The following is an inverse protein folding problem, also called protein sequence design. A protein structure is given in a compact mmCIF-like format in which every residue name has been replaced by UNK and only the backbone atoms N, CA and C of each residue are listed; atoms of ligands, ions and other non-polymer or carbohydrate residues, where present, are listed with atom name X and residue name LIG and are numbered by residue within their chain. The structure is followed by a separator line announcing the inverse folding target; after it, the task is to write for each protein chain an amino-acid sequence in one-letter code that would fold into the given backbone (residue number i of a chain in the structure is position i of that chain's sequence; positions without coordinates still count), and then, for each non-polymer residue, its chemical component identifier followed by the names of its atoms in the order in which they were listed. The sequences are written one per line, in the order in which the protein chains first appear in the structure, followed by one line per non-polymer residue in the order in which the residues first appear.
data_IF_577342239767
#
_entry.id   IF_577342239767
#
_cell.length_a   1.000
_cell.length_b   1.000
_cell.length_c   1.000
_cell.angle_alpha   90.00
_cell.angle_beta   90.00
_cell.angle_gamma   90.00
#
_symmetry.space_group_name_H-M   'P 1'
#
loop_
_entity.id
_entity.type
_entity.pdbx_description
1 polymer ?
#
# COMPACT_ATOMS: atom_id res chain seq x y z
N UNK A 1 28.67 -14.73 21.22
CA UNK A 1 28.77 -13.63 20.89
C UNK A 1 27.59 -13.32 19.35
N UNK A 2 26.76 -12.74 20.03
CA UNK A 2 25.23 -12.90 19.36
C UNK A 2 25.25 -12.21 17.32
N UNK A 3 25.37 -13.31 16.61
CA UNK A 3 24.27 -12.95 15.80
C UNK A 3 23.95 -12.01 15.10
N UNK A 4 24.94 -11.22 14.18
CA UNK A 4 24.68 -10.04 12.36
C UNK A 4 23.63 -10.79 11.75
N UNK A 5 22.45 -10.69 12.20
CA UNK A 5 21.67 -11.25 11.54
C UNK A 5 21.15 -10.37 10.40
N UNK A 6 22.02 -10.29 8.82
CA UNK A 6 21.63 -9.87 8.03
C UNK A 6 20.17 -9.68 8.04
N UNK A 7 19.73 -8.03 7.47
CA UNK A 7 18.51 -7.46 7.35
C UNK A 7 18.20 -7.93 5.77
N UNK A 8 18.12 -8.78 5.72
CA UNK A 8 17.55 -9.70 4.61
C UNK A 8 16.41 -8.43 3.55
N UNK A 9 16.40 -8.33 2.33
CA UNK A 9 15.99 -7.93 1.44
C UNK A 9 14.33 -7.87 2.10
N UNK A 10 13.95 -6.85 2.91
CA UNK A 10 12.12 -6.26 2.76
C UNK A 10 11.43 -7.02 1.72
N UNK A 11 11.36 -8.37 0.94
CA UNK A 11 10.15 -9.04 0.88
C UNK A 11 9.09 -8.94 2.10
N UNK A 12 8.75 -8.44 2.56
CA UNK A 12 7.46 -9.03 3.27
C UNK A 12 6.59 -9.28 2.18
N UNK A 13 6.35 -10.73 2.21
CA UNK A 13 5.84 -10.89 1.38
C UNK A 13 4.59 -11.05 1.54
N UNK A 14 3.54 -9.87 1.38
CA UNK A 14 1.92 -10.13 1.90
C UNK A 14 1.33 -11.20 1.71
N UNK A 15 0.41 -11.60 2.55
CA UNK A 15 -0.02 -12.79 1.99
C UNK A 15 -1.10 -12.67 1.29
N UNK A 16 -1.69 -13.71 0.99
CA UNK A 16 -2.63 -14.12 0.12
C UNK A 16 -3.91 -13.71 0.68
N UNK A 17 -5.09 -13.01 0.04
CA UNK A 17 -7.18 -13.19 0.52
C UNK A 17 -7.20 -13.95 -0.42
N UNK A 18 -8.08 -15.10 0.08
CA UNK A 18 -9.17 -16.15 -0.37
C UNK A 18 -10.61 -15.38 -0.73
N UNK A 19 -11.38 -16.13 -1.42
CA UNK A 19 -12.54 -15.37 -1.60
C UNK A 19 -13.33 -16.59 -1.25
N UNK A 20 -14.73 -16.59 -1.07
CA UNK A 20 -15.43 -17.27 -1.14
C UNK A 20 -16.14 -18.58 -1.92
N UNK A 21 -15.42 -17.71 -3.10
CA UNK A 21 -15.60 -18.37 -4.36
C UNK A 21 -13.95 -19.44 -4.67
N UNK A 22 -13.10 -19.14 -3.50
CA UNK A 22 -12.33 -20.14 -3.46
C UNK A 22 -11.03 -19.27 -4.72
N UNK A 23 -11.35 -18.44 -5.21
CA UNK A 23 -10.67 -17.15 -5.81
C UNK A 23 -9.20 -16.42 -4.98
N UNK A 24 -8.13 -16.67 -5.48
CA UNK A 24 -7.03 -16.41 -4.38
C UNK A 24 -6.65 -14.77 -5.27
N UNK A 25 -6.58 -14.19 -4.25
CA UNK A 25 -6.29 -12.46 -4.32
C UNK A 25 -4.45 -12.23 -3.72
N UNK A 26 -3.68 -11.81 -4.51
CA UNK A 26 -2.23 -11.93 -4.52
C UNK A 26 -1.60 -10.24 -4.80
N UNK A 27 -0.87 -9.66 -3.98
CA UNK A 27 -0.39 -8.45 -4.27
C UNK A 27 1.67 -8.66 -5.04
N UNK A 28 1.89 -8.48 -6.26
CA UNK A 28 3.00 -9.08 -6.41
C UNK A 28 3.69 -7.57 -6.97
N UNK A 29 5.07 -7.42 -7.10
CA UNK A 29 5.92 -6.63 -7.93
C UNK A 29 5.88 -6.71 -9.09
N UNK A 30 4.86 -5.81 -9.80
CA UNK A 30 5.64 -5.89 -11.29
C UNK A 30 6.71 -5.38 -11.83
N UNK A 31 7.24 -5.84 -12.62
CA UNK A 31 8.29 -5.60 -13.37
C UNK A 31 8.59 -4.19 -14.09
N UNK A 32 9.36 -3.40 -13.15
CA UNK A 32 9.65 -2.00 -14.46
C UNK A 32 9.39 -2.03 -15.57
N UNK A 33 8.44 -1.28 -16.63
CA UNK A 33 8.33 -1.06 -17.87
C UNK A 33 9.95 -0.86 -18.05
N UNK A 34 10.92 -1.46 -18.95
CA UNK A 34 12.06 -1.53 -19.31
C UNK A 34 11.75 -0.88 -20.90
N UNK A 35 11.60 0.22 -20.83
CA UNK A 35 12.27 1.23 -21.73
C UNK A 35 13.25 1.80 -21.55
N UNK A 36 14.59 0.64 -21.87
CA UNK A 36 16.24 0.64 -21.85
C UNK A 36 17.04 2.05 -21.03
N UNK A 37 16.93 1.48 -19.84
CA UNK A 37 18.16 1.66 -18.96
C UNK A 37 18.22 0.36 -18.23
N UNK A 38 19.88 0.01 -18.62
CA UNK A 38 20.25 -1.16 -17.43
C UNK A 38 20.20 -0.19 -15.70
N UNK A 39 20.09 -1.67 -14.83
CA UNK A 39 20.51 -1.55 -13.70
C UNK A 39 21.14 -0.15 -12.89
N UNK A 40 21.06 1.08 -13.10
CA UNK A 40 21.95 2.35 -12.94
C UNK A 40 20.38 3.29 -12.78
N UNK A 41 19.49 3.34 -12.99
CA UNK A 41 18.98 4.82 -12.45
C UNK A 41 17.98 3.79 -11.24
N UNK A 42 18.14 4.17 -9.86
CA UNK A 42 17.03 3.85 -9.03
C UNK A 42 15.98 4.79 -8.73
N UNK A 43 16.13 6.28 -9.51
CA UNK A 43 15.16 7.12 -9.11
C UNK A 43 14.10 7.74 -9.33
N UNK A 44 13.30 6.70 -10.88
CA UNK A 44 12.42 7.16 -12.04
C UNK A 44 11.91 5.98 -12.15
N UNK A 45 11.98 4.85 -11.75
CA UNK A 45 10.24 4.21 -12.24
C UNK A 45 9.66 4.31 -10.80
N UNK A 46 8.36 4.91 -11.10
CA UNK A 46 6.88 4.32 -10.11
C UNK A 46 6.94 2.63 -10.49
N UNK A 47 7.40 2.12 -8.88
CA UNK A 47 7.27 1.05 -8.62
C UNK A 47 5.52 0.84 -9.35
N UNK A 48 5.83 -0.44 -10.09
CA UNK A 48 4.13 -0.95 -10.45
C UNK A 48 4.01 -2.19 -9.51
N UNK A 49 3.00 -2.24 -8.31
CA UNK A 49 2.38 -3.53 -8.03
C UNK A 49 1.55 -3.90 -9.10
N UNK A 50 1.34 -5.09 -9.13
CA UNK A 50 -0.71 -5.45 -9.39
C UNK A 50 -0.95 -6.65 -8.40
N UNK A 51 -2.50 -6.49 -8.64
CA UNK A 51 -3.32 -7.37 -7.71
C UNK A 51 -3.67 -8.19 -8.99
N UNK A 52 -3.32 -9.57 -8.23
CA UNK A 52 -3.72 -10.42 -9.31
C UNK A 52 -4.47 -11.62 -8.93
N UNK A 53 -5.87 -11.74 -9.25
CA UNK A 53 -6.57 -12.89 -9.55
C UNK A 53 -6.45 -14.46 -9.91
N UNK A 54 -6.20 -15.25 -8.99
CA UNK A 54 -6.20 -16.83 -9.43
C UNK A 54 -6.85 -17.34 -9.25
N UNK A 55 -7.33 -17.97 -10.14
CA UNK A 55 -8.36 -19.53 -10.40
C UNK A 55 -8.24 -20.25 -9.50
N UNK A 56 -8.81 -21.11 -8.35
CA UNK A 56 -8.76 -21.99 -7.35
C UNK A 56 -8.71 -23.24 -8.27
N UNK A 57 -9.42 -23.61 -9.95
CA UNK A 57 -9.18 -24.73 -10.42
C UNK A 57 -8.13 -25.04 -10.91
N UNK A 58 -7.35 -24.15 -11.63
CA UNK A 58 -6.19 -24.51 -12.27
C UNK A 58 -4.43 -23.43 -11.81
N UNK A 59 -5.31 -22.70 -10.87
CA UNK A 59 -3.74 -21.39 -10.78
C UNK A 59 -3.58 -20.38 -11.73
N UNK A 60 -4.15 -19.87 -12.84
CA UNK A 60 -4.38 -19.09 -13.73
C UNK A 60 -4.78 -17.71 -13.27
N UNK A 61 -4.21 -17.07 -13.80
CA UNK A 61 -4.63 -15.76 -13.36
C UNK A 61 -6.30 -15.46 -14.29
N UNK A 62 -7.44 -15.07 -13.30
CA UNK A 62 -8.49 -14.36 -13.98
C UNK A 62 -7.69 -12.83 -14.77
N UNK A 63 -7.30 -12.30 -14.08
CA UNK A 63 -7.33 -10.80 -14.25
C UNK A 63 -5.89 -10.56 -13.53
N UNK A 64 -5.05 -9.49 -13.80
CA UNK A 64 -4.32 -8.65 -13.48
C UNK A 64 -4.51 -6.99 -13.52
N UNK A 65 -4.23 -6.07 -12.28
CA UNK A 65 -4.88 -5.19 -12.02
C UNK A 65 -3.34 -4.16 -11.60
N UNK A 66 -2.93 -3.03 -12.55
CA UNK A 66 -1.82 -2.34 -11.64
C UNK A 66 -1.83 -1.30 -10.66
N UNK A 67 -1.50 -1.05 -9.83
CA UNK A 67 -1.33 -0.54 -8.41
C UNK A 67 -0.10 0.16 -8.45
N UNK A 68 -0.33 1.79 -8.20
CA UNK A 68 1.13 2.67 -8.40
C UNK A 68 0.94 2.94 -6.95
N UNK A 69 2.55 2.14 -6.70
CA UNK A 69 2.87 2.89 -4.70
C UNK A 69 4.06 2.43 -5.03
N UNK A 70 4.93 2.39 -3.96
CA UNK A 70 6.31 1.86 -3.63
C UNK A 70 6.12 1.48 -2.70
N UNK A 71 4.78 1.05 -1.86
CA UNK A 71 4.63 -0.32 -0.93
C UNK A 71 3.18 -0.39 -1.27
N UNK A 72 2.90 -1.76 -1.30
CA UNK A 72 1.06 -2.21 -1.29
C UNK A 72 1.09 -2.91 -0.48
N UNK A 73 -0.03 -3.02 0.36
CA UNK A 73 -0.29 -3.72 1.43
C UNK A 73 -1.17 -5.16 1.04
N UNK A 74 -1.14 -6.04 1.94
CA UNK A 74 -1.99 -7.26 1.42
C UNK A 74 -3.19 -6.51 1.35
N UNK A 75 -4.32 -7.38 0.49
CA UNK A 75 -5.23 -7.26 0.20
C UNK A 75 -6.52 -7.56 1.33
N UNK A 76 -7.45 -7.05 1.53
CA UNK A 76 -8.43 -7.49 2.27
C UNK A 76 -9.79 -7.52 1.68
N UNK A 77 -10.40 -8.78 1.85
CA UNK A 77 -11.87 -8.93 1.29
C UNK A 77 -12.97 -8.64 1.87
N UNK A 78 -14.43 -7.33 1.06
CA UNK A 78 -15.21 -7.40 1.80
C UNK A 78 -16.05 -8.30 1.15
N UNK A 79 -17.37 -8.53 1.81
CA UNK A 79 -18.54 -9.37 2.33
C UNK A 79 -19.30 -9.29 0.52
N UNK A 80 -19.16 -8.20 -0.11
CA UNK A 80 -19.67 -8.01 -1.55
C UNK A 80 -18.57 -8.14 -2.21
N UNK A 81 -17.30 -8.74 -2.05
CA UNK A 81 -16.12 -8.88 -3.39
C UNK A 81 -15.61 -7.88 -3.24
N UNK A 82 -15.86 -6.66 -2.81
CA UNK A 82 -14.53 -5.70 -2.93
C UNK A 82 -13.22 -5.81 -2.32
N UNK A 83 -11.73 -5.78 -2.88
CA UNK A 83 -11.06 -5.96 -2.58
C UNK A 83 -10.33 -4.03 -1.96
N UNK A 84 -9.77 -4.25 -0.82
CA UNK A 84 -9.46 -3.50 -0.12
C UNK A 84 -7.99 -3.05 0.21
N UNK A 85 -7.06 -2.45 -0.26
CA UNK A 85 -6.21 -2.43 0.17
C UNK A 85 -5.16 -0.96 0.26
N UNK A 86 -3.45 -0.57 0.97
CA UNK A 86 -3.31 0.37 0.75
C UNK A 86 -2.14 0.53 0.46
N UNK A 87 -1.85 1.70 -0.29
CA UNK A 87 -0.76 2.52 -1.21
C UNK A 87 -0.04 3.44 -0.71
N UNK A 88 1.60 3.33 -0.67
CA UNK A 88 2.42 4.60 -0.16
C UNK A 88 3.14 4.54 -1.49
N UNK A 89 3.51 6.27 -1.23
CA UNK A 89 4.60 6.30 -2.28
C UNK A 89 5.87 7.10 -1.36
N UNK A 90 6.02 6.14 -0.39
CA UNK A 90 6.66 6.60 0.50
C UNK A 90 8.35 5.61 0.62
N UNK A 91 9.33 6.76 0.73
CA UNK A 91 10.74 6.67 -0.11
C UNK A 91 11.23 6.17 1.12
N UNK A 92 11.92 5.26 2.01
CA UNK A 92 12.77 4.77 2.86
C UNK A 92 13.41 5.55 3.13
N UNK A 93 14.03 6.98 3.65
CA UNK A 93 15.32 7.47 4.22
C UNK A 93 16.55 6.89 4.49
N UNK A 94 17.67 5.93 3.01
CA UNK A 94 18.18 4.76 3.42
C UNK A 94 18.87 4.35 2.13
N UNK A 95 17.52 4.29 1.15
CA UNK A 95 18.09 4.30 -0.08
C UNK A 95 17.90 6.07 -0.64
N UNK A 96 18.99 6.17 -0.38
CA UNK A 96 19.91 7.62 -0.35
C UNK A 96 19.36 7.88 -1.91
N UNK A 97 18.57 9.21 -2.26
CA UNK A 97 19.02 10.23 -3.25
C UNK A 97 20.41 11.38 -2.41
N UNK A 98 21.15 10.00 -1.88
CA UNK A 98 22.44 10.15 -1.25
C UNK A 98 23.45 10.70 -2.48
N UNK A 99 23.36 11.94 -3.41
CA UNK A 99 23.83 12.81 -4.57
C UNK A 99 24.13 13.77 -3.71
N UNK A 100 24.02 14.49 -2.72
CA UNK A 100 24.35 15.63 -1.79
C UNK A 100 25.88 15.69 -1.44
N UNK A 101 26.71 15.75 -2.62
CA UNK A 101 27.90 16.35 -2.47
C UNK A 101 27.60 17.56 -2.38
N UNK A 102 28.31 18.76 -1.91
CA UNK A 102 28.68 20.17 -2.15
C UNK A 102 28.16 20.70 -3.78
N UNK A 103 28.25 20.19 -4.53
CA UNK A 103 27.82 20.26 -6.04
C UNK A 103 26.42 19.84 -6.62
N UNK A 104 25.81 19.14 -5.94
CA UNK A 104 24.63 18.51 -6.23
C UNK A 104 23.69 18.78 -5.36
N UNK A 105 22.84 19.79 -5.09
CA UNK A 105 21.57 19.77 -3.44
C UNK A 105 20.56 19.29 -4.06
N UNK A 106 21.06 17.65 -3.88
CA UNK A 106 20.12 16.44 -3.85
C UNK A 106 18.76 17.51 -3.96
N UNK A 107 17.55 17.49 -4.74
CA UNK A 107 16.27 17.86 -5.00
C UNK A 107 15.53 17.17 -3.95
N UNK A 108 15.67 17.37 -2.45
CA UNK A 108 14.83 17.05 -1.77
C UNK A 108 13.31 17.56 -1.94
N UNK A 109 12.56 16.65 -3.72
CA UNK A 109 11.28 17.03 -3.51
C UNK A 109 10.85 16.14 -2.33
N UNK A 110 10.41 17.09 -1.79
CA UNK A 110 9.36 17.26 -0.63
C UNK A 110 8.02 16.50 -0.87
N UNK A 111 7.86 15.32 -0.36
CA UNK A 111 7.15 14.27 -1.06
C UNK A 111 5.75 14.77 -0.19
N UNK A 112 4.63 15.45 -0.28
CA UNK A 112 3.46 15.45 0.35
C UNK A 112 2.65 14.05 0.52
N UNK A 113 3.30 12.80 0.22
CA UNK A 113 2.91 11.48 -0.18
C UNK A 113 2.26 11.28 0.91
N UNK A 114 0.96 11.19 0.78
CA UNK A 114 -0.15 10.81 1.90
C UNK A 114 -0.18 9.16 1.01
N UNK A 115 -0.74 8.50 2.19
CA UNK A 115 -0.67 6.83 2.05
C UNK A 115 -2.60 6.93 1.44
N UNK A 116 -2.69 6.00 0.78
CA UNK A 116 -4.22 6.09 -0.14
C UNK A 116 -4.75 4.45 0.35
N UNK A 117 -5.79 4.73 1.13
CA UNK A 117 -6.63 3.41 1.09
C UNK A 117 -7.31 3.24 -0.55
N UNK A 118 -7.23 2.02 -1.14
CA UNK A 118 -7.66 1.35 -2.83
C UNK A 118 -8.45 0.46 -2.81
N UNK A 119 -9.63 1.05 -3.48
CA UNK A 119 -10.99 0.22 -3.16
C UNK A 119 -10.66 -0.61 -4.70
N UNK A 120 -10.76 -1.41 -4.81
CA UNK A 120 -11.04 -2.47 -5.80
C UNK A 120 -12.56 -3.28 -6.03
N UNK A 121 -12.99 -3.23 -7.17
CA UNK A 121 -14.17 -3.53 -7.38
C UNK A 121 -13.55 -4.79 -8.25
N UNK A 122 -14.05 -6.07 -8.06
CA UNK A 122 -13.35 -7.23 -9.22
C UNK A 122 -14.54 -7.98 -9.89
N UNK A 123 -14.48 -8.45 -10.77
CA UNK A 123 -15.51 -9.38 -11.91
C UNK A 123 -14.80 -9.91 -12.17
N UNK A 124 -15.62 -11.21 -12.63
CA UNK A 124 -15.42 -12.96 -13.10
C UNK A 124 -14.17 -12.36 -14.02
N UNK A 125 -13.63 -11.66 -14.73
CA UNK A 125 -12.53 -11.71 -15.76
C UNK A 125 -11.85 -9.88 -15.98
N UNK A 126 -12.40 -9.21 -15.11
CA UNK A 126 -11.73 -7.76 -14.82
C UNK A 126 -11.81 -7.31 -13.21
N UNK A 127 -11.00 -6.36 -13.19
CA UNK A 127 -11.06 -5.74 -12.04
C UNK A 127 -10.41 -3.66 -12.32
N UNK A 128 -11.66 -3.17 -11.28
CA UNK A 128 -10.53 -1.81 -11.55
C UNK A 128 -11.22 -1.05 -9.94
N UNK A 129 -10.24 -0.12 -10.04
CA UNK A 129 -9.60 0.64 -8.89
C UNK A 129 -11.13 1.90 -9.32
N UNK A 130 -12.14 2.02 -7.76
CA UNK A 130 -13.68 2.16 -7.53
C UNK A 130 -13.38 3.34 -6.53
N UNK A 131 -12.54 3.42 -5.98
CA UNK A 131 -12.03 4.38 -5.29
C UNK A 131 -10.59 4.38 -4.45
N UNK A 132 -10.22 5.68 -4.33
CA UNK A 132 -9.04 5.76 -4.14
C UNK A 132 -9.21 6.98 -2.46
N UNK A 133 -8.30 6.87 -1.85
CA UNK A 133 -9.20 7.63 -0.20
C UNK A 133 -7.44 8.32 0.05
N UNK A 134 -7.09 9.45 -0.06
CA UNK A 134 -5.59 9.88 0.73
C UNK A 134 -5.93 10.29 2.51
N UNK A 135 -5.12 9.30 2.70
CA UNK A 135 -4.96 9.89 4.39
C UNK A 135 -3.79 10.87 4.80
N UNK A 136 -4.14 11.18 5.97
CA UNK A 136 -3.49 12.34 6.42
C UNK A 136 -2.21 11.57 7.44
N UNK A 137 -1.34 10.65 5.98
CA UNK A 137 -0.87 9.47 7.32
C UNK A 137 0.65 9.24 6.18
N UNK A 138 1.50 9.11 6.69
CA UNK A 138 2.78 8.32 5.81
C UNK A 138 3.09 7.29 5.73
N UNK A 139 2.39 6.46 6.24
CA UNK A 139 2.21 4.67 6.14
C UNK A 139 1.00 4.49 6.86
N UNK A 140 0.57 3.06 6.50
CA UNK A 140 -1.24 2.43 6.15
C UNK A 140 -0.65 1.37 6.53
N UNK A 141 -1.03 0.72 7.56
CA UNK A 141 -1.49 -1.10 7.61
C UNK A 141 -1.96 -1.37 6.23
N UNK A 142 -1.95 -2.67 6.07
CA UNK A 142 -3.18 -3.82 5.77
C UNK A 142 -4.34 -3.51 6.22
N UNK A 143 -5.81 -2.99 5.45
CA UNK A 143 -6.73 -3.23 5.84
C UNK A 143 -7.49 -4.34 6.45
N UNK A 144 -8.09 -4.09 7.19
CA UNK A 144 -9.10 -5.05 8.34
C UNK A 144 -10.55 -4.97 8.18
N UNK A 145 -11.37 -5.77 7.80
CA UNK A 145 -12.77 -5.80 7.72
C UNK A 145 -12.94 -6.55 8.28
N UNK A 146 -14.73 -6.28 9.16
CA UNK A 146 -15.30 -6.21 9.59
C UNK A 146 -16.74 -6.97 9.49
N UNK A 147 -17.14 -7.80 9.91
CA UNK A 147 -18.28 -8.36 9.58
C UNK A 147 -19.74 -7.76 10.34
N UNK A 148 -20.31 -6.40 10.04
CA UNK A 148 -21.58 -6.39 10.68
C UNK A 148 -22.22 -6.56 10.03
N UNK A 149 -23.66 -7.68 10.04
CA UNK A 149 -24.81 -8.01 9.35
C UNK A 149 -25.17 -7.94 8.09
N UNK A 150 -25.87 -6.34 7.62
CA UNK A 150 -26.07 -5.74 6.93
C UNK A 150 -25.10 -5.09 6.08
N UNK A 151 -23.93 -4.92 6.62
CA UNK A 151 -22.87 -4.04 6.75
C UNK A 151 -21.38 -4.03 6.88
N UNK A 152 -20.50 -3.45 6.90
CA UNK A 152 -19.04 -3.54 7.00
C UNK A 152 -18.36 -2.32 7.24
N UNK A 153 -17.49 -2.38 8.13
CA UNK A 153 -16.42 -1.80 8.36
C UNK A 153 -14.86 -2.00 7.84
N UNK A 154 -14.24 -1.00 7.11
CA UNK A 154 -12.93 -1.11 6.71
C UNK A 154 -11.87 -0.44 7.91
N UNK A 155 -11.11 -1.04 8.38
CA UNK A 155 -10.51 -0.21 9.31
C UNK A 155 -8.70 -0.18 8.49
N UNK A 156 -8.08 0.79 9.04
CA UNK A 156 -6.87 0.93 8.65
C UNK A 156 -6.50 2.10 10.04
N UNK A 157 -4.71 1.76 10.39
CA UNK A 157 -4.10 2.54 11.34
C UNK A 157 -2.90 3.22 10.27
N UNK A 158 -2.75 4.30 10.63
CA UNK A 158 -1.94 5.47 9.41
C UNK A 158 -0.57 5.36 11.05
N UNK A 159 0.82 5.90 9.93
CA UNK A 159 1.91 5.84 11.24
C UNK A 159 2.21 7.30 10.55
N UNK A 160 2.51 8.29 11.50
CA UNK A 160 3.66 9.63 11.11
C UNK A 160 5.23 9.07 11.12
N UNK A 161 5.74 9.49 10.20
CA UNK A 161 7.35 9.21 10.62
C UNK A 161 7.65 10.39 9.97
N UNK A 162 9.35 10.62 10.62
CA UNK A 162 9.96 11.94 10.37
C UNK A 162 9.26 12.95 10.94
N UNK A 163 10.07 14.17 10.92
CA UNK A 163 10.11 15.38 10.89
C UNK A 163 9.90 16.81 9.58
N UNK A 164 9.92 16.04 8.49
CA UNK A 164 10.50 16.20 7.18
C UNK A 164 8.53 16.30 6.37
N UNK A 165 7.70 15.77 6.57
CA UNK A 165 6.40 15.65 5.81
C UNK A 165 5.95 17.08 5.46
N UNK A 166 6.39 18.08 5.98
CA UNK A 166 5.70 19.43 5.80
C UNK A 166 3.73 19.30 5.81
N UNK A 167 3.60 18.05 6.67
CA UNK A 167 2.32 18.02 7.12
C UNK A 167 2.04 18.51 9.18
N UNK A 168 0.76 18.75 9.47
CA UNK A 168 1.14 19.48 10.42
C UNK A 168 1.03 17.92 11.71
N UNK A 169 1.21 16.98 11.29
CA UNK A 169 0.67 15.73 12.21
C UNK A 169 2.39 15.56 12.95
N UNK A 170 1.82 15.55 14.26
CA UNK A 170 3.53 15.23 15.06
C UNK A 170 4.51 13.72 14.70
N UNK A 171 5.28 13.76 13.86
CA UNK A 171 6.31 12.36 14.00
C UNK A 171 6.03 11.19 15.65
N UNK A 172 5.89 10.18 14.54
CA UNK A 172 4.94 8.94 15.72
C UNK A 172 3.82 8.83 16.00
N UNK A 173 3.08 10.04 15.90
CA UNK A 173 1.55 10.14 15.69
C UNK A 173 1.11 8.28 15.27
N UNK A 174 -0.05 7.88 15.75
CA UNK A 174 -0.89 6.79 14.90
C UNK A 174 -2.15 7.36 15.24
N UNK A 175 -2.84 6.76 14.13
CA UNK A 175 -4.12 7.44 13.81
C UNK A 175 -4.88 6.11 13.44
N UNK A 176 -6.17 5.83 14.11
CA UNK A 176 -7.14 4.54 13.62
C UNK A 176 -8.25 5.36 12.57
N UNK A 177 -8.60 4.73 10.92
CA UNK A 177 -9.27 5.20 10.61
C UNK A 177 -10.31 4.25 10.11
N UNK A 178 -11.50 4.48 9.90
CA UNK A 178 -12.86 3.82 9.73
C UNK A 178 -13.56 4.33 8.64
N UNK A 179 -13.60 3.20 7.80
CA UNK A 179 -14.16 3.63 6.47
C UNK A 179 -15.69 2.67 6.27
N UNK A 180 -16.35 3.24 5.17
CA UNK A 180 -17.83 2.60 4.91
C UNK A 180 -17.35 1.78 3.83
N UNK A 181 -17.93 0.57 3.31
CA UNK A 181 -17.33 -0.08 2.24
C UNK A 181 -17.54 0.98 1.02
N UNK A 182 -18.25 1.70 0.48
CA UNK A 182 -18.21 2.67 -0.56
C UNK A 182 -16.68 3.57 -0.11
N UNK A 183 -15.67 3.86 0.70
CA UNK A 183 -14.83 4.86 1.05
C UNK A 183 -15.07 5.64 2.09
N UNK A 184 -16.23 6.20 2.80
CA UNK A 184 -16.95 7.39 3.13
C UNK A 184 -16.43 6.97 4.50
N UNK A 185 -15.48 8.46 5.27
CA UNK A 185 -14.69 8.24 6.51
C UNK A 185 -16.08 7.96 7.68
N UNK A 186 -15.96 6.94 8.24
CA UNK A 186 -16.97 6.75 9.41
C UNK A 186 -16.55 7.27 10.06
N UNK A 187 -14.88 7.96 11.10
CA UNK A 187 -14.32 8.29 11.83
C UNK A 187 -12.65 8.05 11.88
N UNK A 188 -12.02 9.03 12.63
CA UNK A 188 -10.98 8.55 12.70
C UNK A 188 -10.48 8.90 14.39
N UNK A 189 -9.65 8.43 14.91
CA UNK A 189 -8.99 8.31 16.42
C UNK A 189 -7.34 8.64 16.46
N UNK A 190 -6.92 9.48 16.86
CA UNK A 190 -5.73 9.47 17.10
C UNK A 190 -5.28 8.47 18.58
N UNK A 191 -4.48 7.30 18.82
CA UNK A 191 -4.60 6.38 19.14
C UNK A 191 -3.62 6.83 20.78
N UNK A 192 -2.44 7.63 20.45
CA UNK A 192 -1.24 8.48 21.23
C UNK A 192 -1.76 9.49 21.73
N UNK A 193 -2.81 10.22 21.65
CA UNK A 193 -2.47 10.97 22.62
C UNK A 193 -3.67 10.80 24.07
N UNK A 194 -3.04 11.69 24.93
CA UNK A 194 -4.06 11.85 26.46
C UNK A 194 -5.28 11.95 26.51
#
# INVERSE_FOLDING_TARGET
MGMSGAMGSREMMDGPTVGPDGTVYVVRFASTSTTNQGMMNPGTGTSQYELVALSPVNGLAKWKLAITGTMVSEPALGKDGKIFMTASDFVMSGQGQSGGGMMNPGTSTASTRKSRLIIVTAYPTTASITGTIELDSNVLSAPKVTEEAANYTVYVTGFEMGADDKDAVASGQKTLYAFTPAGGLKFSVKVNQP
#
